data_IF_226112263772
#
_entry.id   IF_226112263772
#
_cell.length_a   1.000
_cell.length_b   1.000
_cell.length_c   1.000
_cell.angle_alpha   90.00
_cell.angle_beta   90.00
_cell.angle_gamma   90.00
#
_symmetry.space_group_name_H-M   'P 1'
#
loop_
_entity.id
_entity.type
_entity.pdbx_description
1 polymer ?
#
# COMPACT_ATOMS: atom_id res chain seq x y z
N UNK A 1 16.28 8.91 15.24
CA UNK A 1 16.08 7.91 16.49
C UNK A 1 14.82 7.24 16.79
N UNK A 2 14.43 8.76 17.90
CA UNK A 2 12.96 8.03 18.77
C UNK A 2 12.37 8.21 18.04
N UNK A 3 11.95 8.61 16.90
CA UNK A 3 10.68 7.96 15.92
C UNK A 3 10.46 6.98 15.13
N UNK A 4 11.70 6.38 15.28
CA UNK A 4 11.65 5.08 14.50
C UNK A 4 11.58 4.09 15.75
N UNK A 5 12.41 3.79 16.80
CA UNK A 5 12.14 3.61 18.30
C UNK A 5 10.57 3.07 18.20
N UNK A 6 10.17 4.32 18.08
CA UNK A 6 8.73 4.38 18.33
C UNK A 6 7.71 3.44 17.52
N UNK A 7 8.24 3.76 16.25
CA UNK A 7 7.49 2.92 14.88
C UNK A 7 7.59 1.70 15.03
N UNK A 8 9.13 1.11 15.53
CA UNK A 8 8.85 -0.31 15.74
C UNK A 8 8.58 -0.83 17.40
N UNK A 9 8.39 -0.17 18.07
CA UNK A 9 7.54 0.00 19.35
C UNK A 9 5.96 -0.62 19.37
N UNK A 10 5.10 0.45 18.50
CA UNK A 10 3.94 -0.07 18.13
C UNK A 10 3.49 -0.22 17.27
N UNK A 11 5.10 -1.41 16.37
CA UNK A 11 4.69 -2.27 15.19
C UNK A 11 4.30 -1.40 13.58
N UNK A 12 4.11 -0.13 13.63
CA UNK A 12 3.95 0.34 12.43
C UNK A 12 5.21 0.27 11.78
N UNK A 13 4.81 -0.16 10.40
CA UNK A 13 6.40 -0.10 9.73
C UNK A 13 6.31 1.08 8.89
N UNK A 14 7.64 1.48 8.86
CA UNK A 14 8.63 3.58 9.20
C UNK A 14 9.18 2.62 7.78
N UNK A 15 8.76 3.46 6.64
CA UNK A 15 9.67 3.01 5.28
C UNK A 15 10.29 4.21 4.65
N UNK A 16 11.88 4.37 3.99
CA UNK A 16 12.31 4.98 3.39
C UNK A 16 12.77 4.53 2.05
N UNK A 17 12.61 5.46 0.75
CA UNK A 17 13.17 4.98 -0.18
C UNK A 17 14.21 4.75 -0.31
N UNK A 18 14.68 3.22 -1.53
CA UNK A 18 16.29 2.70 -1.56
C UNK A 18 17.24 3.26 -2.20
N UNK A 19 16.95 4.58 -2.34
CA UNK A 19 17.99 5.62 -2.73
C UNK A 19 18.29 6.66 -1.88
N UNK A 20 17.47 6.48 -0.48
CA UNK A 20 17.92 7.45 0.45
C UNK A 20 19.14 7.94 1.20
N UNK A 21 20.26 6.43 0.62
CA UNK A 21 21.89 6.38 0.85
C UNK A 21 22.26 7.04 0.36
N UNK A 22 21.57 7.16 -1.44
CA UNK A 22 23.05 8.29 -2.08
C UNK A 22 22.49 9.34 -2.84
N UNK A 23 21.36 10.16 -2.08
CA UNK A 23 20.53 10.86 -1.90
C UNK A 23 21.71 12.21 -1.19
N UNK A 24 21.60 13.30 -1.73
CA UNK A 24 21.74 14.64 -0.93
C UNK A 24 21.40 14.46 0.20
N UNK A 25 22.47 15.10 0.89
CA UNK A 25 21.85 15.43 2.26
C UNK A 25 22.36 16.94 2.89
N UNK A 26 23.47 16.93 2.38
CA UNK A 26 24.06 18.42 2.78
C UNK A 26 24.74 18.74 1.14
N UNK A 27 24.74 20.02 1.12
CA UNK A 27 25.56 20.56 -0.18
C UNK A 27 26.86 19.65 -0.24
N UNK A 28 26.71 19.02 -1.64
CA UNK A 28 28.36 18.44 -1.93
C UNK A 28 28.18 17.05 -1.51
N UNK A 29 27.30 16.39 -0.51
CA UNK A 29 27.54 15.07 -0.29
C UNK A 29 26.35 14.51 0.30
N UNK A 30 26.17 13.07 0.23
CA UNK A 30 24.66 12.24 -0.04
C UNK A 30 24.74 12.18 1.55
N UNK A 31 23.80 11.39 1.91
CA UNK A 31 23.20 11.24 3.07
C UNK A 31 24.19 10.05 4.02
N UNK A 32 24.75 9.35 3.37
CA UNK A 32 25.60 8.15 3.59
C UNK A 32 27.02 8.74 3.63
N UNK A 33 27.38 9.58 3.15
CA UNK A 33 28.69 10.40 3.38
C UNK A 33 28.66 11.59 4.64
N UNK A 34 27.53 12.18 4.87
CA UNK A 34 27.16 12.89 5.69
C UNK A 34 26.92 12.22 7.47
N UNK A 35 26.26 10.91 7.13
CA UNK A 35 26.27 10.46 8.41
C UNK A 35 28.05 9.86 8.64
N UNK A 36 28.35 9.84 8.01
CA UNK A 36 29.87 8.89 8.18
C UNK A 36 30.84 10.15 8.70
N UNK A 37 30.53 11.22 7.98
CA UNK A 37 31.33 12.65 8.85
C UNK A 37 30.89 12.58 10.32
N UNK A 38 29.80 12.57 10.69
CA UNK A 38 29.59 12.88 12.17
C UNK A 38 30.73 11.89 13.12
N UNK A 39 32.01 10.89 12.36
CA UNK A 39 32.75 10.09 13.34
C UNK A 39 31.85 9.63 14.72
N UNK A 40 31.16 9.39 15.12
CA UNK A 40 30.43 8.53 15.83
C UNK A 40 30.12 7.24 15.11
N UNK A 41 31.06 6.55 15.69
CA UNK A 41 31.25 5.10 15.51
C UNK A 41 29.97 4.75 15.30
N UNK A 42 29.40 4.74 17.01
CA UNK A 42 28.06 3.94 17.34
C UNK A 42 26.51 4.06 16.70
N UNK A 43 26.70 5.57 16.23
CA UNK A 43 25.49 6.35 15.47
C UNK A 43 25.60 5.70 14.27
N UNK A 44 27.25 5.86 13.11
CA UNK A 44 27.00 5.66 11.95
C UNK A 44 26.63 3.96 11.83
N UNK A 45 27.24 2.82 12.79
CA UNK A 45 27.11 1.69 12.95
C UNK A 45 25.19 1.24 12.80
N UNK A 46 24.44 2.10 13.36
CA UNK A 46 23.54 1.76 13.94
C UNK A 46 22.51 2.69 12.94
N UNK A 47 22.82 3.53 12.02
CA UNK A 47 22.02 4.48 10.69
C UNK A 47 22.01 3.31 9.72
N UNK A 48 23.66 2.76 9.35
CA UNK A 48 23.71 1.70 8.15
C UNK A 48 23.29 0.36 8.40
N UNK A 49 23.07 -0.19 9.61
CA UNK A 49 22.32 -1.41 10.13
C UNK A 49 21.02 -0.98 9.39
N UNK A 50 20.28 0.03 9.66
CA UNK A 50 19.07 0.39 9.84
C UNK A 50 18.43 0.57 7.94
N UNK A 51 19.57 0.80 7.30
CA UNK A 51 19.93 0.69 5.73
C UNK A 51 20.19 -0.06 5.12
N UNK A 52 20.17 -1.40 5.61
CA UNK A 52 21.23 -2.45 5.10
C UNK A 52 20.17 -3.54 4.07
N UNK A 53 20.46 -4.17 3.62
CA UNK A 53 19.61 -4.37 2.57
C UNK A 53 18.05 -5.36 2.27
N UNK A 54 17.65 -5.62 4.10
CA UNK A 54 16.54 -5.28 4.55
C UNK A 54 15.68 -4.10 5.34
N UNK A 55 16.76 -3.14 5.09
CA UNK A 55 16.37 -1.45 5.52
C UNK A 55 14.47 -1.43 5.26
N UNK A 56 13.83 -0.25 5.55
CA UNK A 56 12.71 -0.74 5.22
C UNK A 56 12.05 0.72 4.23
N UNK A 57 12.51 -0.26 3.38
CA UNK A 57 12.37 0.36 1.99
C UNK A 57 10.52 -0.11 1.28
N UNK A 58 10.40 1.05 0.88
CA UNK A 58 9.41 1.28 -0.14
C UNK A 58 9.41 0.37 -1.07
N UNK A 59 9.05 -1.35 -1.26
CA UNK A 59 9.41 -2.05 -2.33
C UNK A 59 8.90 -1.80 -3.89
N UNK A 60 7.58 -1.01 -3.47
CA UNK A 60 6.49 -0.36 -4.88
C UNK A 60 6.82 0.94 -4.62
N UNK A 61 8.35 1.65 -5.53
CA UNK A 61 7.66 2.78 -6.22
C UNK A 61 6.58 2.62 -7.02
N UNK A 62 5.22 3.19 -6.08
CA UNK A 62 4.24 3.27 -7.12
C UNK A 62 4.45 4.88 -7.89
N UNK A 63 4.27 3.44 -9.29
CA UNK A 63 3.89 3.98 -10.51
C UNK A 63 2.61 5.11 -10.26
N UNK A 64 3.40 6.45 -10.25
CA UNK A 64 2.55 7.39 -10.49
C UNK A 64 2.65 7.77 -12.26
N UNK A 65 2.03 8.43 -12.63
CA UNK A 65 2.70 8.77 -14.13
C UNK A 65 3.67 9.08 -14.71
N UNK A 66 4.39 8.56 -15.89
CA UNK A 66 5.86 8.82 -16.19
C UNK A 66 6.23 10.72 -16.19
N UNK A 67 5.25 11.40 -16.10
CA UNK A 67 4.81 12.87 -16.24
C UNK A 67 4.98 13.24 -15.32
N UNK A 68 4.13 12.63 -14.22
CA UNK A 68 3.41 13.47 -12.42
C UNK A 68 4.75 13.72 -11.73
N UNK A 69 4.38 14.76 -10.87
CA UNK A 69 5.77 15.38 -10.19
C UNK A 69 4.90 15.45 -8.81
N UNK A 70 5.43 15.62 -7.70
CA UNK A 70 5.33 15.97 -5.92
C UNK A 70 6.28 16.94 -6.08
N UNK A 71 5.68 18.48 -5.21
CA UNK A 71 6.12 19.35 -4.99
C UNK A 71 6.26 19.28 -3.28
N UNK A 72 7.01 20.02 -2.44
CA UNK A 72 6.23 20.60 -1.31
C UNK A 72 7.81 21.86 -1.23
N UNK A 73 6.74 22.67 -1.02
CA UNK A 73 7.61 24.34 -0.77
C UNK A 73 8.85 24.52 -1.80
N UNK A 74 8.06 24.48 -3.05
CA UNK A 74 9.16 24.43 -4.22
C UNK A 74 10.29 23.28 -4.44
N UNK A 75 10.31 22.81 -2.81
CA UNK A 75 11.12 21.20 -3.81
C UNK A 75 10.60 20.02 -4.33
N UNK A 76 11.41 19.92 -5.53
CA UNK A 76 10.64 18.62 -6.31
C UNK A 76 10.98 17.52 -4.98
N UNK A 77 9.82 16.57 -4.76
CA UNK A 77 9.99 15.45 -3.55
C UNK A 77 9.60 14.38 -4.51
N UNK A 78 8.76 14.20 -5.24
CA UNK A 78 9.17 12.86 -6.59
C UNK A 78 10.11 12.24 -5.85
N UNK A 79 9.59 10.44 -6.08
CA UNK A 79 10.51 9.94 -5.22
C UNK A 79 10.93 9.82 -3.69
N UNK A 80 10.87 10.71 -3.28
CA UNK A 80 10.92 11.22 -2.05
C UNK A 80 9.89 10.39 -0.70
N UNK A 81 10.23 10.02 0.49
CA UNK A 81 9.46 9.86 1.43
C UNK A 81 8.07 10.79 1.34
N UNK A 82 7.92 11.99 1.02
CA UNK A 82 7.35 12.81 0.76
C UNK A 82 6.13 13.13 -0.19
N UNK A 83 6.77 12.73 -1.18
CA UNK A 83 5.89 12.40 -2.55
C UNK A 83 5.02 10.91 -2.35
N UNK A 84 5.68 10.10 -1.85
CA UNK A 84 5.14 8.92 -1.72
C UNK A 84 4.16 8.64 -0.82
N UNK A 85 4.05 9.80 0.40
CA UNK A 85 2.70 9.54 1.32
C UNK A 85 2.13 10.90 0.96
N UNK A 86 2.48 11.71 0.26
CA UNK A 86 1.18 12.33 -0.85
C UNK A 86 0.55 11.24 -1.53
N UNK A 87 0.88 10.53 -2.58
CA UNK A 87 0.56 9.82 -3.47
C UNK A 87 -0.21 8.38 -2.58
N UNK A 88 0.25 8.04 -1.25
CA UNK A 88 -0.50 7.01 -0.43
C UNK A 88 -1.94 7.87 0.22
N UNK A 89 -1.67 9.01 0.40
CA UNK A 89 -3.06 10.02 1.20
C UNK A 89 -3.87 10.21 -0.31
N UNK A 90 -3.68 10.51 -1.63
CA UNK A 90 -3.99 10.50 -2.79
C UNK A 90 -5.00 9.02 -3.19
N UNK A 91 -4.76 8.14 -2.66
CA UNK A 91 -5.56 6.60 -2.79
C UNK A 91 -5.80 6.51 -1.14
N UNK A 92 -6.43 7.96 -0.50
CA UNK A 92 -7.60 7.50 0.49
C UNK A 92 -6.64 6.70 1.90
N UNK A 93 -5.80 6.24 1.73
CA UNK A 93 -4.45 5.98 2.55
C UNK A 93 -4.12 7.24 3.93
N UNK A 94 -4.12 5.90 5.10
CA UNK A 94 -3.56 6.64 6.05
C UNK A 94 -2.06 6.91 5.94
N UNK A 95 -1.74 8.04 5.56
CA UNK A 95 -0.25 8.27 6.02
C UNK A 95 0.68 9.40 6.54
N UNK A 96 1.90 9.73 6.50
CA UNK A 96 2.40 10.19 7.88
C UNK A 96 3.57 9.96 7.52
N UNK A 97 4.29 11.19 8.07
CA UNK A 97 6.05 11.39 7.65
C UNK A 97 6.61 11.73 8.93
N UNK A 98 7.88 11.62 8.90
CA UNK A 98 8.76 11.81 10.22
C UNK A 98 10.23 12.72 9.46
N UNK A 99 9.99 14.00 10.21
CA UNK A 99 11.88 14.62 9.74
C UNK A 99 12.42 14.96 10.41
N UNK A 100 13.44 14.81 10.89
CA UNK A 100 14.67 14.65 11.43
C UNK A 100 14.67 16.18 12.10
N UNK A 101 14.54 16.30 13.68
CA UNK A 101 15.08 18.12 14.18
C UNK A 101 16.22 18.53 13.38
N UNK A 102 15.84 19.85 14.01
CA UNK A 102 16.90 21.48 12.48
C UNK A 102 16.14 20.72 11.56
N UNK A 103 15.44 20.56 11.02
CA UNK A 103 14.81 20.85 9.35
C UNK A 103 14.33 21.76 9.39
N UNK A 104 14.00 22.29 8.38
CA UNK A 104 12.83 23.25 8.32
C UNK A 104 11.66 22.18 7.85
N UNK A 105 11.40 21.41 7.69
CA UNK A 105 10.00 20.76 7.78
C UNK A 105 9.67 20.17 9.10
N UNK A 106 10.35 20.94 10.36
CA UNK A 106 9.58 20.62 11.58
C UNK A 106 8.28 21.69 11.90
N UNK A 107 7.00 20.91 11.33
CA UNK A 107 6.01 21.59 11.17
C UNK A 107 5.06 20.61 10.58
N UNK A 108 3.78 20.57 11.49
CA UNK A 108 2.83 20.12 10.58
C UNK A 108 1.53 20.72 10.52
N UNK A 109 0.87 19.86 9.43
CA UNK A 109 0.87 19.31 8.39
C UNK A 109 1.86 19.85 7.56
N UNK A 110 2.42 19.03 7.12
CA UNK A 110 3.61 19.64 5.52
C UNK A 110 2.37 19.30 4.16
N UNK A 111 2.28 20.71 3.35
CA UNK A 111 1.45 20.42 2.43
C UNK A 111 2.59 19.91 0.89
N UNK A 112 1.65 18.79 0.49
CA UNK A 112 2.57 18.03 -1.04
C UNK A 112 1.63 18.29 -1.87
N UNK A 113 2.17 19.34 -3.37
CA UNK A 113 1.23 19.21 -4.06
C UNK A 113 1.22 18.06 -5.16
N UNK A 114 0.32 17.51 -5.76
CA UNK A 114 0.88 16.40 -6.78
C UNK A 114 0.38 17.23 -8.26
N UNK A 115 1.49 17.27 -9.10
CA UNK A 115 1.30 18.07 -10.63
C UNK A 115 0.93 16.43 -11.16
N UNK A 116 0.03 16.43 -12.10
CA UNK A 116 -0.37 15.35 -13.20
C UNK A 116 -0.53 16.18 -14.58
N UNK A 117 -0.71 18.03 -14.75
CA UNK A 117 -0.25 18.64 -15.63
C UNK A 117 -0.14 19.69 -15.06
N UNK A 118 -0.27 21.14 -16.35
CA UNK A 118 -0.19 22.50 -15.90
C UNK A 118 -1.13 22.60 -14.92
N UNK A 119 -2.21 22.40 -15.46
CA UNK A 119 -3.91 22.83 -14.58
C UNK A 119 -4.48 21.31 -13.68
N UNK A 120 -3.88 20.51 -13.60
CA UNK A 120 -4.05 19.51 -12.60
C UNK A 120 -3.34 19.37 -11.49
N UNK A 121 -3.67 20.04 -10.66
CA UNK A 121 -2.94 20.10 -9.24
C UNK A 121 -4.05 19.43 -8.04
N UNK A 122 -3.33 18.61 -7.39
CA UNK A 122 -4.09 17.87 -5.99
C UNK A 122 -3.45 18.87 -4.96
N UNK A 123 -3.10 19.27 -3.64
CA UNK A 123 -3.19 19.73 -2.86
C UNK A 123 -3.07 18.23 -1.57
N UNK A 124 -2.24 17.87 -0.97
CA UNK A 124 -2.44 16.87 -0.06
C UNK A 124 -1.61 17.22 1.44
N UNK A 125 -2.41 17.24 2.36
CA UNK A 125 -1.59 17.52 3.87
C UNK A 125 -1.42 16.52 4.86
N UNK A 126 0.03 16.23 4.83
CA UNK A 126 0.88 15.18 5.67
C UNK A 126 0.97 15.67 7.13
N UNK A 127 0.14 14.54 8.33
CA UNK A 127 0.91 14.87 9.25
C UNK A 127 2.12 14.71 9.53
N UNK A 128 3.16 15.43 10.08
CA UNK A 128 4.67 15.51 10.30
C UNK A 128 4.99 15.28 11.68
N UNK A 129 5.87 14.10 11.62
CA UNK A 129 6.29 14.06 13.59
C UNK A 129 8.03 14.50 13.32
N UNK A 130 8.34 15.09 14.53
CA UNK A 130 10.15 15.15 14.82
C UNK A 130 9.75 14.91 16.07
N UNK A 131 8.76 14.94 16.76
CA UNK A 131 9.19 14.53 18.43
C UNK A 131 8.46 13.15 18.17
N UNK A 132 9.40 12.59 19.06
CA UNK A 132 8.78 11.02 19.44
C UNK A 132 7.75 10.99 20.41
N UNK A 133 7.00 11.77 21.49
CA UNK A 133 6.06 11.64 21.95
C UNK A 133 4.87 12.01 21.15
N UNK A 134 5.10 12.66 20.33
CA UNK A 134 3.59 12.69 19.28
C UNK A 134 3.55 12.30 18.56
N UNK A 135 4.21 11.47 17.83
CA UNK A 135 4.32 10.35 17.26
C UNK A 135 3.61 9.19 18.04
N UNK A 136 3.98 8.77 19.29
CA UNK A 136 3.58 7.79 20.27
C UNK A 136 2.14 7.99 20.04
N UNK A 137 1.68 9.22 20.49
CA UNK A 137 0.48 9.38 21.09
C UNK A 137 -0.52 9.60 19.30
N UNK A 138 0.48 9.87 18.53
CA UNK A 138 -0.17 9.47 16.93
C UNK A 138 -0.19 7.71 16.99
N UNK A 139 0.31 7.38 17.22
CA UNK A 139 0.43 5.74 16.62
C UNK A 139 -0.43 5.08 17.91
N UNK A 140 -0.63 5.85 18.94
CA UNK A 140 -1.40 4.81 19.66
C UNK A 140 -2.96 4.95 19.62
N UNK A 141 -3.32 6.11 18.56
CA UNK A 141 -4.88 6.31 18.22
C UNK A 141 -4.94 5.80 17.17
N UNK A 142 -4.19 5.50 16.38
CA UNK A 142 -4.27 4.66 15.30
C UNK A 142 -4.25 2.95 15.03
N UNK A 143 -4.80 2.38 14.16
CA UNK A 143 -4.98 0.89 14.78
C UNK A 143 -3.88 0.43 13.99
N UNK A 144 -3.38 -0.84 14.90
CA UNK A 144 -1.97 -1.34 14.69
C UNK A 144 -2.41 -2.35 13.74
N UNK A 145 -1.00 -2.24 12.86
CA UNK A 145 -0.76 -2.74 11.72
C UNK A 145 -1.17 -4.50 11.92
N UNK A 146 -1.33 -5.41 10.84
CA UNK A 146 -1.18 -6.76 11.12
C UNK A 146 -0.11 -7.44 11.47
N UNK A 147 0.01 -9.01 12.37
CA UNK A 147 1.19 -9.10 12.58
C UNK A 147 1.24 -10.90 12.24
N UNK A 148 0.17 -11.54 11.34
CA UNK A 148 0.00 -12.34 11.18
C UNK A 148 -0.91 -12.44 9.69
N UNK A 149 -1.13 -13.21 9.05
CA UNK A 149 -2.39 -13.63 7.92
C UNK A 149 -3.36 -13.50 8.68
N UNK A 150 -3.66 -14.50 9.80
CA UNK A 150 -4.86 -14.43 10.54
C UNK A 150 -5.49 -13.25 11.30
N UNK A 151 -4.23 -11.91 11.69
CA UNK A 151 -4.59 -10.40 11.93
C UNK A 151 -5.38 -10.03 10.95
N UNK A 152 -4.21 -9.99 9.92
CA UNK A 152 -4.64 -9.17 8.45
C UNK A 152 -5.96 -9.76 7.84
N UNK A 153 -6.82 -11.04 7.92
CA UNK A 153 -7.81 -11.13 7.62
C UNK A 153 -9.00 -11.17 8.41
N UNK A 154 -8.37 -10.71 9.53
CA UNK A 154 -9.70 -10.40 11.05
C UNK A 154 -10.17 -8.84 10.68
N UNK A 155 -8.98 -8.15 10.03
CA UNK A 155 -8.84 -6.96 10.04
C UNK A 155 -9.37 -6.75 8.86
N UNK A 156 -9.23 -7.38 7.86
CA UNK A 156 -9.91 -7.10 6.50
C UNK A 156 -11.52 -7.63 6.61
N UNK A 157 -12.13 -8.45 6.96
CA UNK A 157 -13.33 -8.72 7.07
C UNK A 157 -13.97 -7.38 8.22
N UNK A 158 -13.43 -6.86 8.66
CA UNK A 158 -14.19 -5.73 9.86
C UNK A 158 -14.51 -4.75 9.22
N UNK A 159 -13.35 -4.54 8.49
CA UNK A 159 -13.04 -2.90 7.41
C UNK A 159 -14.12 -3.22 6.67
N UNK A 160 -13.95 -3.78 5.72
CA UNK A 160 -14.47 -4.01 4.63
C UNK A 160 -15.48 -4.66 4.28
N UNK A 161 -16.78 -4.12 4.45
CA UNK A 161 -17.80 -4.18 4.43
C UNK A 161 -18.91 -4.54 3.01
N UNK A 162 -18.33 -3.96 1.81
CA UNK A 162 -18.94 -4.19 1.39
C UNK A 162 -18.35 -5.29 0.58
N UNK A 163 -17.52 -6.18 1.08
CA UNK A 163 -16.79 -7.13 0.23
C UNK A 163 -17.36 -8.42 1.38
N UNK A 164 -17.79 -9.73 0.82
CA UNK A 164 -18.18 -10.89 1.29
C UNK A 164 -16.76 -11.89 0.77
N UNK A 165 -16.13 -12.17 2.26
CA UNK A 165 -14.82 -13.18 1.76
C UNK A 165 -15.16 -14.76 2.35
N UNK A 166 -14.38 -15.72 1.23
CA UNK A 166 -15.14 -17.07 1.58
C UNK A 166 -14.50 -17.53 2.95
N UNK A 167 -15.36 -18.71 3.38
CA UNK A 167 -15.07 -19.53 4.56
C UNK A 167 -13.31 -19.67 4.57
N UNK A 168 -12.92 -20.58 3.52
CA UNK A 168 -11.43 -20.71 3.27
C UNK A 168 -10.55 -19.91 2.81
N UNK A 169 -10.89 -18.36 3.25
CA UNK A 169 -9.80 -17.58 2.83
C UNK A 169 -8.45 -17.51 3.25
N UNK A 170 -8.21 -18.31 4.13
CA UNK A 170 -7.02 -18.35 4.98
C UNK A 170 -6.00 -19.36 4.61
N UNK A 171 -6.95 -20.48 3.87
CA UNK A 171 -6.49 -21.76 3.74
C UNK A 171 -4.77 -21.71 2.67
N UNK A 172 -5.08 -20.45 1.86
CA UNK A 172 -4.07 -20.66 0.95
C UNK A 172 -2.47 -20.03 1.85
N UNK A 173 -2.48 -19.78 2.47
CA UNK A 173 -1.57 -18.44 3.30
C UNK A 173 -1.02 -19.29 4.37
N UNK A 174 -1.69 -20.69 5.04
CA UNK A 174 -1.20 -21.81 5.78
C UNK A 174 0.48 -22.20 5.31
N UNK A 175 1.29 -22.11 6.12
CA UNK A 175 2.56 -22.24 5.90
C UNK A 175 3.57 -21.02 5.53
N UNK A 176 2.63 -19.94 4.93
CA UNK A 176 3.84 -19.05 4.63
C UNK A 176 4.05 -18.27 5.11
N UNK A 177 5.38 -17.72 5.05
CA UNK A 177 5.76 -16.52 5.71
C UNK A 177 5.11 -15.34 6.48
N UNK A 178 4.76 -14.95 7.08
CA UNK A 178 4.24 -13.18 7.47
C UNK A 178 5.03 -12.27 6.28
N UNK A 179 4.38 -11.46 5.60
CA UNK A 179 5.14 -10.30 5.32
C UNK A 179 4.10 -9.24 5.40
N UNK A 180 4.93 -8.40 6.44
CA UNK A 180 4.10 -6.64 6.48
C UNK A 180 3.76 -6.15 5.22
N UNK A 181 4.76 -6.41 4.59
CA UNK A 181 4.43 -5.33 3.19
C UNK A 181 3.71 -6.12 2.08
N UNK A 182 3.69 -7.22 1.85
CA UNK A 182 2.51 -8.13 0.90
C UNK A 182 0.87 -7.98 2.13
N UNK A 183 1.29 -7.53 3.45
CA UNK A 183 -0.34 -7.91 3.83
C UNK A 183 -0.97 -6.62 3.73
N UNK A 184 0.28 -5.34 3.83
CA UNK A 184 -0.43 -3.90 3.22
C UNK A 184 -0.72 -4.00 2.10
N UNK A 185 0.17 -4.45 1.33
CA UNK A 185 -0.45 -4.09 0.03
C UNK A 185 -1.76 -5.26 -0.56
N UNK A 186 -1.87 -6.06 0.42
CA UNK A 186 -3.16 -6.81 -0.20
C UNK A 186 -4.32 -5.97 0.72
N UNK A 187 -4.24 -5.58 2.05
CA UNK A 187 -4.90 -4.45 2.15
C UNK A 187 -5.95 -3.76 1.70
N UNK A 188 -4.58 -2.76 0.72
CA UNK A 188 -4.90 -2.22 -0.40
C UNK A 188 -5.73 -2.62 -1.24
N UNK A 189 -5.51 -3.51 -1.64
CA UNK A 189 -6.47 -3.45 -3.00
C UNK A 189 -7.72 -4.05 -2.76
N UNK A 190 -8.29 -4.56 -1.37
CA UNK A 190 -9.29 -5.04 -0.36
C UNK A 190 -9.83 -3.44 -0.72
N UNK A 191 -9.13 -2.24 0.06
CA UNK A 191 -10.09 -1.38 -0.11
C UNK A 191 -10.53 -0.94 -1.49
N UNK A 192 -9.55 -0.71 -2.16
CA UNK A 192 -10.06 -0.49 -3.72
C UNK A 192 -11.49 -0.91 -4.35
N UNK A 193 -11.54 -2.62 -3.99
CA UNK A 193 -12.87 -3.33 -4.56
C UNK A 193 -13.98 -3.27 -3.67
N UNK A 194 -13.81 -2.42 -2.26
CA UNK A 194 -14.38 -2.36 -1.41
C UNK A 194 -15.02 -1.21 -1.80
N UNK A 195 -14.27 -0.13 -1.84
CA UNK A 195 -14.77 0.91 -2.29
C UNK A 195 -15.81 1.27 -3.66
N UNK A 196 -14.77 0.39 -4.65
CA UNK A 196 -15.67 -0.22 -6.28
C UNK A 196 -17.39 -0.81 -6.15
N UNK A 197 -17.28 -1.70 -5.05
CA UNK A 197 -18.01 -2.10 -4.90
C UNK A 197 -19.67 -1.32 -4.40
N UNK A 198 -19.01 -0.37 -3.83
CA UNK A 198 -19.50 1.09 -2.65
C UNK A 198 -20.16 1.97 -4.15
N UNK A 199 -19.41 1.92 -5.28
CA UNK A 199 -19.94 2.46 -6.07
C UNK A 199 -21.21 2.34 -7.55
N UNK A 200 -22.28 2.41 -6.75
CA UNK A 200 -23.32 2.18 -7.48
C UNK A 200 -24.56 3.28 -7.39
N UNK A 201 -25.33 3.17 -8.30
CA UNK A 201 -26.33 4.08 -7.58
C UNK A 201 -27.94 3.36 -7.38
N UNK A 202 -28.96 4.38 -7.12
CA UNK A 202 -30.03 3.31 -6.75
C UNK A 202 -30.38 2.54 -7.36
N UNK A 203 -30.46 2.38 -8.78
CA UNK A 203 -30.66 1.84 -10.11
C UNK A 203 -29.85 0.58 -10.73
N UNK A 204 -28.87 0.72 -9.69
CA UNK A 204 -27.44 -0.31 -9.85
C UNK A 204 -26.30 -0.02 -10.65
N UNK A 205 -26.96 1.11 -11.53
CA UNK A 205 -25.75 1.67 -12.80
C UNK A 205 -24.59 2.22 -11.55
N UNK A 206 -23.55 1.64 -12.66
CA UNK A 206 -22.20 2.38 -11.77
C UNK A 206 -22.21 3.87 -12.20
N UNK A 207 -21.96 4.37 -10.79
CA UNK A 207 -21.58 6.05 -10.80
C UNK A 207 -20.37 6.44 -11.45
N UNK A 208 -20.61 7.90 -11.76
CA UNK A 208 -18.90 8.42 -12.18
C UNK A 208 -17.82 8.14 -11.06
N UNK A 209 -17.60 8.25 -10.25
CA UNK A 209 -16.59 7.59 -9.42
C UNK A 209 -15.93 5.91 -9.42
N UNK A 210 -17.50 5.27 -9.67
CA UNK A 210 -17.09 3.82 -9.86
C UNK A 210 -16.62 3.82 -11.11
N UNK A 211 -17.08 4.59 -12.45
CA UNK A 211 -16.02 4.91 -13.68
C UNK A 211 -15.03 4.94 -14.09
N UNK A 212 -14.17 5.72 -12.95
CA UNK A 212 -13.52 6.76 -12.61
C UNK A 212 -12.08 4.83 -11.70
N UNK A 213 -12.71 4.54 -10.98
CA UNK A 213 -12.02 3.07 -10.20
C UNK A 213 -12.08 1.67 -11.33
N UNK A 214 -12.86 2.11 -12.32
CA UNK A 214 -13.03 1.24 -12.94
C UNK A 214 -11.77 1.47 -14.63
N UNK A 215 -11.93 2.20 -14.96
CA UNK A 215 -10.85 3.03 -16.15
C UNK A 215 -8.99 2.56 -15.47
N UNK A 216 -9.10 3.27 -14.22
CA UNK A 216 -7.56 3.17 -12.97
C UNK A 216 -7.14 1.84 -13.22
N UNK A 217 -8.28 1.21 -12.73
CA UNK A 217 -7.72 -0.56 -12.02
C UNK A 217 -7.90 -1.31 -12.83
N UNK A 218 -8.95 -1.30 -14.03
CA UNK A 218 -9.38 -2.51 -14.37
C UNK A 218 -8.78 -2.65 -16.10
N UNK A 219 -8.32 -1.13 -16.62
CA UNK A 219 -8.09 -0.88 -18.27
C UNK A 219 -6.72 -1.00 -18.04
N UNK A 220 -6.00 -0.72 -19.38
CA UNK A 220 -5.09 0.01 -19.54
C UNK A 220 -3.43 -0.53 -18.73
N UNK A 221 -3.61 -1.39 -18.22
CA UNK A 221 -2.65 -2.11 -17.58
C UNK A 221 -2.91 -2.67 -15.94
N UNK A 222 -3.77 -3.36 -16.00
CA UNK A 222 -5.00 -3.24 -15.09
C UNK A 222 -3.90 -3.57 -13.79
N UNK A 223 -4.45 -3.01 -12.56
CA UNK A 223 -4.30 -3.91 -11.08
C UNK A 223 -5.01 -5.30 -11.03
N UNK A 224 -6.12 -5.49 -11.55
CA UNK A 224 -6.85 -6.12 -11.53
C UNK A 224 -7.35 -6.53 -12.89
N UNK A 225 -7.00 -8.09 -13.01
CA UNK A 225 -7.32 -8.76 -14.39
C UNK A 225 -8.00 -9.63 -14.32
N UNK A 226 -8.78 -10.23 -15.77
CA UNK A 226 -9.19 -11.84 -16.00
C UNK A 226 -7.47 -12.82 -16.27
N UNK A 227 -7.49 -14.02 -15.83
CA UNK A 227 -6.85 -15.12 -16.39
C UNK A 227 -7.19 -15.25 -17.53
N UNK A 228 -5.74 -15.55 -18.31
CA UNK A 228 -6.10 -16.37 -20.09
C UNK A 228 -6.71 -17.13 -19.99
N UNK A 229 -7.68 -17.32 -21.26
CA UNK A 229 -8.44 -18.05 -21.65
C UNK A 229 -7.58 -19.82 -21.30
N UNK A 230 -6.41 -19.67 -21.81
CA UNK A 230 -5.92 -21.11 -21.42
C UNK A 230 -5.40 -21.78 -20.01
N UNK A 231 -5.23 -20.16 -19.26
CA UNK A 231 -5.12 -20.39 -18.06
C UNK A 231 -6.73 -20.63 -16.92
N UNK A 232 -7.82 -20.01 -17.49
CA UNK A 232 -9.06 -20.79 -17.02
C UNK A 232 -9.31 -22.06 -17.34
N UNK A 233 -9.07 -22.46 -18.72
CA UNK A 233 -9.42 -23.75 -18.78
C UNK A 233 -8.54 -24.58 -18.07
N UNK A 234 -7.20 -24.68 -18.18
CA UNK A 234 -6.43 -25.54 -17.21
C UNK A 234 -6.31 -25.47 -16.15
N UNK A 235 -6.75 -24.44 -15.39
CA UNK A 235 -6.72 -24.76 -13.52
C UNK A 235 -8.39 -23.95 -13.45
N UNK A 236 -8.92 -24.64 -14.26
CA UNK A 236 -10.79 -24.41 -13.70
C UNK A 236 -11.01 -24.80 -12.50
N UNK A 237 -10.97 -25.86 -12.05
CA UNK A 237 -10.78 -26.24 -10.55
C UNK A 237 -10.68 -25.56 -9.87
N UNK A 238 -9.43 -25.18 -9.39
CA UNK A 238 -8.68 -24.31 -8.40
C UNK A 238 -8.73 -22.88 -8.50
N UNK A 239 -9.21 -22.21 -9.67
CA UNK A 239 -10.39 -21.05 -9.61
C UNK A 239 -11.57 -21.36 -9.61
N UNK A 240 -12.55 -22.35 -9.14
CA UNK A 240 -13.62 -22.63 -8.72
C UNK A 240 -13.31 -22.79 -7.11
N UNK A 241 -14.60 -21.83 -6.41
CA UNK A 241 -14.43 -21.56 -4.68
C UNK A 241 -15.66 -21.83 -4.47
N UNK A 242 -15.89 -22.29 -2.64
CA UNK A 242 -17.20 -22.15 -2.34
C UNK A 242 -17.51 -21.25 -1.81
N UNK A 243 -18.66 -20.60 -1.99
CA UNK A 243 -18.97 -18.96 -0.72
C UNK A 243 -19.68 -19.23 -0.08
N UNK A 244 -19.95 -18.60 1.02
CA UNK A 244 -20.72 -18.51 2.30
C UNK A 244 -21.66 -19.78 2.57
N UNK A 245 -23.04 -20.09 1.48
CA UNK A 245 -24.35 -20.28 1.36
C UNK A 245 -23.71 -21.86 0.88
N UNK A 246 -22.62 -22.11 0.46
CA UNK A 246 -22.49 -23.19 -0.69
C UNK A 246 -22.26 -23.52 -1.95
N UNK A 247 -22.44 -22.23 -2.55
CA UNK A 247 -22.31 -21.77 -4.54
C UNK A 247 -21.40 -21.95 -4.47
N UNK A 248 -20.92 -22.87 -5.64
CA UNK A 248 -19.61 -23.13 -6.40
C UNK A 248 -19.65 -21.51 -7.47
N UNK A 249 -18.39 -20.57 -7.05
CA UNK A 249 -18.32 -19.58 -8.01
C UNK A 249 -16.81 -20.02 -8.70
N UNK A 250 -17.09 -19.08 -9.82
CA UNK A 250 -15.83 -19.61 -10.66
C UNK A 250 -15.12 -18.15 -11.21
N UNK A 251 -13.97 -18.07 -10.03
CA UNK A 251 -13.07 -16.02 -9.97
C UNK A 251 -12.28 -16.60 -10.66
N UNK A 252 -11.76 -16.01 -11.61
CA UNK A 252 -10.68 -16.09 -12.96
C UNK A 252 -10.29 -14.22 -12.48
N UNK A 253 -11.21 -14.01 -12.29
CA UNK A 253 -10.46 -12.63 -12.26
C UNK A 253 -9.50 -12.00 -10.79
N UNK A 254 -8.48 -11.29 -11.07
CA UNK A 254 -7.53 -11.16 -9.99
C UNK A 254 -6.75 -9.83 -10.01
N UNK A 255 -6.43 -9.77 -8.33
CA UNK A 255 -5.54 -8.68 -8.15
C UNK A 255 -4.15 -8.92 -8.17
N UNK A 256 -3.45 -8.65 -9.24
CA UNK A 256 -1.66 -8.97 -9.02
C UNK A 256 -0.70 -8.25 -7.54
N UNK A 257 -0.27 -9.13 -6.88
CA UNK A 257 1.37 -8.44 -6.21
C UNK A 257 2.41 -9.10 -6.40
N UNK A 258 3.19 -8.26 -6.91
CA UNK A 258 4.42 -8.15 -7.95
C UNK A 258 5.41 -9.14 -7.00
N UNK A 259 5.70 -8.89 -5.75
CA UNK A 259 6.00 -9.30 -4.71
C UNK A 259 6.14 -10.70 -4.41
N UNK A 260 6.29 -11.73 -4.88
CA UNK A 260 6.46 -13.59 -4.25
C UNK A 260 5.36 -13.91 -5.27
N UNK A 261 4.95 -12.83 -6.14
CA UNK A 261 3.99 -13.35 -7.12
C UNK A 261 2.37 -13.56 -6.57
N UNK A 262 2.16 -12.60 -5.49
CA UNK A 262 0.88 -12.81 -4.68
C UNK A 262 -0.63 -12.81 -5.44
N UNK A 263 -1.25 -13.35 -5.50
CA UNK A 263 -2.66 -13.02 -6.03
C UNK A 263 -3.85 -12.81 -5.52
N UNK A 264 -4.88 -12.32 -5.56
CA UNK A 264 -6.16 -12.07 -4.90
C UNK A 264 -7.85 -12.25 -5.52
N UNK A 265 -8.11 -13.36 -5.93
CA UNK A 265 -9.44 -13.67 -6.53
C UNK A 265 -10.55 -13.47 -5.94
N UNK A 266 -11.21 -13.13 -6.76
CA UNK A 266 -12.44 -12.17 -6.93
C UNK A 266 -13.50 -12.71 -7.93
N UNK A 267 -14.54 -12.82 -7.39
CA UNK A 267 -15.88 -12.71 -8.19
C UNK A 267 -15.87 -11.61 -9.02
N UNK A 268 -16.38 -11.59 -10.67
CA UNK A 268 -16.52 -10.88 -11.55
C UNK A 268 -17.74 -11.09 -12.46
N UNK A 269 -18.68 -10.45 -12.67
CA UNK A 269 -18.81 -8.77 -13.17
C UNK A 269 -19.08 -8.57 -11.37
N UNK A 270 -18.10 -7.18 -10.88
CA UNK A 270 -18.83 -6.30 -9.97
C UNK A 270 -19.70 -5.83 -10.57
N UNK A 271 -21.35 -6.34 -9.47
CA UNK A 271 -22.84 -5.51 -9.79
C UNK A 271 -23.14 -5.09 -8.68
N UNK A 272 -24.12 -4.15 -8.80
CA UNK A 272 -24.95 -3.82 -7.49
C UNK A 272 -25.48 -5.08 -6.68
N UNK A 273 -26.50 -5.93 -7.40
CA UNK A 273 -27.66 -7.00 -7.31
C UNK A 273 -26.63 -8.46 -6.43
N UNK A 274 -25.18 -8.61 -6.54
CA UNK A 274 -24.73 -9.35 -5.70
C UNK A 274 -23.82 -9.60 -5.34
N UNK A 275 -23.21 -10.06 -4.24
CA UNK A 275 -21.97 -9.85 -3.09
C UNK A 275 -20.93 -9.98 -4.52
N UNK A 276 -19.82 -9.06 -3.48
CA UNK A 276 -18.66 -9.43 -4.10
C UNK A 276 -17.67 -10.42 -3.40
N UNK A 277 -17.49 -11.48 -4.07
CA UNK A 277 -16.89 -12.11 -3.30
C UNK A 277 -15.36 -12.34 -3.31
N UNK A 278 -14.40 -12.40 -2.57
CA UNK A 278 -12.82 -12.17 -2.03
C UNK A 278 -12.84 -14.00 -1.94
N UNK A 279 -12.80 -14.60 -2.92
CA UNK A 279 -12.07 -16.19 -2.77
C UNK A 279 -11.10 -16.43 -3.06
N UNK A 280 -9.87 -15.98 -2.70
CA UNK A 280 -8.54 -16.60 -2.62
C UNK A 280 -7.29 -15.18 -2.34
N UNK A 281 -6.72 -15.55 -1.17
CA UNK A 281 -5.55 -14.41 -1.38
C UNK A 281 -4.08 -15.72 -0.79
N UNK A 282 -3.16 -15.47 -1.90
CA UNK A 282 -2.36 -16.28 -1.52
C UNK A 282 -1.04 -16.18 -2.94
N UNK A 283 -0.30 -17.42 -2.90
CA UNK A 283 0.52 -17.46 -4.31
C UNK A 283 0.10 -17.86 -5.30
N UNK A 284 0.73 -17.25 -6.82
CA UNK A 284 -0.36 -17.62 -7.77
C UNK A 284 -0.70 -18.39 -8.29
N UNK A 285 -2.11 -19.39 -8.39
CA UNK A 285 -2.80 -20.48 -8.64
C UNK A 285 -1.90 -21.24 -9.63
N UNK A 286 -1.72 -20.41 -11.12
CA UNK A 286 -1.55 -20.67 -11.98
C UNK A 286 0.12 -20.89 -12.52
N UNK A 287 0.92 -21.15 -11.53
CA UNK A 287 1.86 -21.43 -11.37
C UNK A 287 2.08 -22.71 -12.48
N UNK A 288 3.37 -22.29 -13.78
CA UNK A 288 3.33 -23.54 -14.42
C UNK A 288 4.94 -24.22 -14.07
#
# INVERSE_FOLDING_TARGET
>A
MGCHSAAKRYEYPFYCPHTIAQREAMTGTTFKETVRQTNDRNFIRMVMRWLDKHGPFLEDVLEHGGSDYFECENDVVTGYSLGEAAFQKAQDQAAAVVSFRESHFCRSPLQVVWYRSDDDRTPFNLPNFWERSTLEAHLTATEAAPRSWAEMIEQAQRHYTELTFINSIGSPLDGEPFSATIAATVLRRLDILNQFKGCFDRNGSRTAKGQEFYQEYFSGGPLFSDESETNKHRFAKQLTFVAPDGEEIFCPFHGKISTRYYRIHHSWPVVASQPLYIAYIGPKITRS
#
